data_IF_514531704060
#
_entry.id   IF_514531704060
#
_cell.length_a   1.000
_cell.length_b   1.000
_cell.length_c   1.000
_cell.angle_alpha   90.00
_cell.angle_beta   90.00
_cell.angle_gamma   90.00
#
_symmetry.space_group_name_H-M   'P 1'
#
loop_
_entity.id
_entity.type
_entity.pdbx_description
1 polymer ?
#
# COMPACT_ATOMS: atom_id res chain seq x y z
N UNK A 1 10.29 11.74 -5.04
CA UNK A 1 10.05 12.99 -4.22
C UNK A 1 9.29 13.73 -4.36
N UNK A 2 7.75 13.93 -4.33
CA UNK A 2 6.57 13.99 -3.82
C UNK A 2 5.25 13.33 -3.75
N UNK A 3 5.12 13.10 -2.16
CA UNK A 3 3.73 12.42 -2.36
C UNK A 3 3.73 12.64 -0.65
N UNK A 4 3.63 13.61 -0.01
CA UNK A 4 2.98 14.01 1.45
C UNK A 4 2.45 15.07 1.18
N UNK A 5 1.39 14.72 2.23
CA UNK A 5 0.24 15.94 2.20
C UNK A 5 -0.58 17.20 1.42
N UNK A 6 -1.98 16.85 0.91
CA UNK A 6 -2.78 17.72 0.52
C UNK A 6 -2.98 18.63 1.94
N UNK A 7 -2.15 19.84 1.63
CA UNK A 7 -2.80 21.12 3.13
C UNK A 7 -2.67 22.16 2.55
N UNK A 8 -3.60 23.06 2.72
CA UNK A 8 -3.73 24.06 2.43
C UNK A 8 -3.10 25.35 2.05
N UNK A 9 -3.59 26.08 0.93
CA UNK A 9 -2.58 26.82 0.11
C UNK A 9 -2.79 28.17 -0.76
N UNK A 10 -1.72 28.69 -0.90
CA UNK A 10 -1.81 30.44 -1.53
C UNK A 10 -1.61 30.49 -2.95
N UNK A 11 -2.31 31.18 -3.56
CA UNK A 11 -1.56 31.87 -4.72
C UNK A 11 -0.02 32.99 -4.47
N UNK A 12 0.87 32.62 -5.51
CA UNK A 12 2.41 33.55 -4.81
C UNK A 12 2.65 33.56 -6.08
N UNK A 13 3.33 34.37 -6.31
CA UNK A 13 4.71 35.15 -7.53
C UNK A 13 5.60 33.54 -7.93
N UNK A 14 5.95 32.70 -8.86
CA UNK A 14 6.99 32.08 -9.28
C UNK A 14 8.25 32.62 -9.04
N UNK A 15 9.37 31.66 -8.55
CA UNK A 15 10.69 31.83 -8.50
C UNK A 15 10.98 31.88 -10.66
N UNK A 16 12.24 32.63 -10.21
CA UNK A 16 12.14 33.83 -11.77
C UNK A 16 12.93 32.56 -12.62
N UNK A 17 13.35 31.06 -11.74
CA UNK A 17 13.88 29.70 -12.97
C UNK A 17 12.87 28.98 -13.30
N UNK A 18 11.76 29.28 -12.36
CA UNK A 18 10.36 28.52 -12.75
C UNK A 18 9.60 28.13 -14.30
N UNK A 19 9.55 27.62 -14.89
CA UNK A 19 8.98 27.71 -16.38
C UNK A 19 7.75 27.44 -15.84
N UNK A 20 6.69 28.79 -16.52
CA UNK A 20 5.42 28.30 -16.55
C UNK A 20 4.62 26.96 -17.37
N UNK A 21 3.76 26.18 -17.29
CA UNK A 21 3.06 25.46 -17.69
C UNK A 21 3.28 25.97 -19.26
N UNK A 22 2.86 25.13 -20.65
CA UNK A 22 2.35 25.60 -21.71
C UNK A 22 1.23 25.40 -21.90
N UNK A 23 0.06 26.43 -22.60
CA UNK A 23 -1.13 26.06 -22.96
C UNK A 23 -2.50 25.84 -21.55
N UNK A 24 -1.85 26.32 -20.86
CA UNK A 24 -3.06 26.15 -19.80
C UNK A 24 -2.93 27.49 -18.74
N UNK A 25 -4.30 28.04 -18.72
CA UNK A 25 -4.75 28.91 -17.05
C UNK A 25 -4.22 28.22 -15.64
N UNK A 26 -2.78 28.53 -15.23
CA UNK A 26 -2.68 28.22 -14.28
C UNK A 26 -1.89 29.19 -13.22
N UNK A 27 -2.26 29.10 -11.80
CA UNK A 27 -1.29 30.05 -10.70
C UNK A 27 -0.42 28.86 -10.04
N UNK A 28 0.96 29.84 -9.82
CA UNK A 28 1.49 29.41 -8.95
C UNK A 28 1.42 29.43 -7.46
N UNK A 29 1.52 28.16 -6.84
CA UNK A 29 0.55 28.43 -5.09
C UNK A 29 1.54 27.66 -4.38
N UNK A 30 2.02 28.22 -3.38
CA UNK A 30 2.55 27.42 -1.66
C UNK A 30 1.67 26.92 -0.98
N UNK A 31 1.89 25.88 -0.62
CA UNK A 31 1.32 24.82 0.55
C UNK A 31 1.41 25.63 2.02
N UNK A 32 0.45 25.67 2.56
CA UNK A 32 0.84 26.00 4.36
C UNK A 32 1.17 25.04 4.68
N UNK A 33 1.77 25.59 5.66
CA UNK A 33 2.40 24.74 6.91
C UNK A 33 3.92 23.85 6.14
N UNK A 34 4.24 23.76 4.56
CA UNK A 34 5.35 23.84 3.89
C UNK A 34 6.20 24.20 3.44
N UNK A 35 7.36 23.97 3.16
CA UNK A 35 7.81 24.93 1.61
C UNK A 35 7.42 24.42 0.16
N UNK A 36 6.51 23.26 -0.13
CA UNK A 36 5.97 22.81 -1.33
C UNK A 36 5.36 24.05 -2.15
N UNK A 37 5.50 23.84 -3.52
CA UNK A 37 4.63 24.82 -4.59
C UNK A 37 4.41 23.83 -5.38
N UNK A 38 3.72 24.83 -5.98
CA UNK A 38 3.12 23.64 -7.38
C UNK A 38 2.58 24.40 -8.29
N UNK A 39 2.75 24.31 -9.50
CA UNK A 39 1.80 24.96 -10.77
C UNK A 39 0.01 24.46 -10.79
N UNK A 40 -0.94 25.15 -10.49
CA UNK A 40 -2.60 24.88 -10.22
C UNK A 40 -3.34 25.19 -11.54
N UNK A 41 -4.04 24.11 -11.98
CA UNK A 41 -4.76 25.24 -13.18
C UNK A 41 -6.31 25.67 -12.52
N UNK A 42 -6.51 26.83 -12.81
CA UNK A 42 -8.00 27.67 -12.76
C UNK A 42 -8.74 26.85 -11.91
N UNK A 43 -8.90 25.91 -13.04
CA UNK A 43 -10.24 25.00 -13.40
C UNK A 43 -10.44 23.97 -11.98
N UNK A 44 -8.99 23.82 -11.15
CA UNK A 44 -8.96 23.07 -10.19
C UNK A 44 -8.98 23.81 -9.17
N UNK A 45 -9.19 24.99 -8.72
CA UNK A 45 -9.20 26.23 -7.83
C UNK A 45 -10.70 26.57 -7.22
N UNK A 46 -10.75 26.28 -5.92
CA UNK A 46 -11.99 26.60 -4.91
C UNK A 46 -12.01 27.34 -4.16
N UNK A 47 -12.61 28.07 -3.39
CA UNK A 47 -12.65 29.42 -2.59
C UNK A 47 -12.75 28.69 -0.90
N UNK A 48 -11.83 29.35 -0.29
CA UNK A 48 -12.02 28.41 1.01
C UNK A 48 -13.08 28.47 2.10
N UNK A 49 -13.35 29.97 2.56
CA UNK A 49 -14.79 29.93 2.83
C UNK A 49 -16.01 29.44 3.08
N UNK A 50 -16.25 29.04 1.89
CA UNK A 50 -17.60 28.21 1.75
C UNK A 50 -17.16 26.57 1.43
N UNK A 51 -15.94 26.41 1.51
CA UNK A 51 -15.68 24.92 1.32
C UNK A 51 -14.67 24.15 2.36
N UNK A 52 -14.39 25.64 3.54
CA UNK A 52 -13.39 24.86 4.67
C UNK A 52 -14.35 23.40 5.68
N UNK A 53 -16.00 24.01 5.61
CA UNK A 53 -16.15 22.73 6.67
C UNK A 53 -16.43 21.23 6.11
N UNK A 54 -16.74 21.18 4.92
CA UNK A 54 -16.69 20.19 4.03
C UNK A 54 -15.43 19.62 3.97
N UNK A 55 -13.79 20.22 3.97
CA UNK A 55 -12.82 20.08 3.62
C UNK A 55 -12.61 19.08 5.33
N UNK A 56 -13.21 20.04 6.65
CA UNK A 56 -12.80 19.42 8.11
C UNK A 56 -13.64 18.36 7.95
N UNK A 57 -14.80 17.84 7.62
CA UNK A 57 -15.10 17.02 8.06
C UNK A 57 -14.72 15.83 7.02
N UNK A 58 -14.40 15.96 5.48
CA UNK A 58 -13.83 15.28 5.06
C UNK A 58 -12.01 14.13 6.04
N UNK A 59 -11.72 15.63 5.71
CA UNK A 59 -10.03 15.19 6.68
C UNK A 59 -9.58 15.37 7.93
N UNK A 60 -9.86 14.65 8.90
CA UNK A 60 -9.88 14.60 10.38
C UNK A 60 -8.54 14.55 10.53
N UNK A 61 -7.27 14.24 10.11
CA UNK A 61 -6.09 14.34 10.42
C UNK A 61 -5.50 15.48 11.29
N UNK A 62 -4.81 15.10 12.16
CA UNK A 62 -3.79 16.53 12.90
C UNK A 62 -2.67 17.62 12.17
N UNK A 63 -2.64 16.83 11.26
CA UNK A 63 -1.86 17.77 9.95
C UNK A 63 -2.63 18.91 9.26
N UNK A 64 -3.91 18.21 8.76
CA UNK A 64 -4.92 19.25 8.18
C UNK A 64 -5.62 20.16 9.02
N UNK A 65 -5.74 20.08 10.32
CA UNK A 65 -6.38 20.66 11.47
C UNK A 65 -4.97 21.87 11.82
N UNK A 66 -4.16 21.42 11.79
CA UNK A 66 -2.50 22.51 11.88
C UNK A 66 -2.41 23.69 10.50
N UNK A 67 -2.76 23.00 9.04
CA UNK A 67 -2.98 23.92 7.98
C UNK A 67 -4.02 24.74 8.10
N UNK A 68 -5.21 24.35 8.19
CA UNK A 68 -6.87 25.17 9.07
C UNK A 68 -6.31 26.41 9.82
N UNK A 69 -5.56 25.40 10.53
CA UNK A 69 -5.40 26.82 11.60
C UNK A 69 -4.64 28.13 11.39
N UNK A 70 -3.55 27.26 10.71
CA UNK A 70 -2.12 28.49 10.14
C UNK A 70 -2.53 29.00 8.87
N UNK A 71 -4.04 29.03 8.32
CA UNK A 71 -4.74 29.56 7.12
C UNK A 71 -5.24 30.39 8.04
N UNK A 72 -6.25 30.21 9.35
CA UNK A 72 -6.64 31.32 9.80
C UNK A 72 -6.20 32.23 10.73
N UNK A 73 -4.92 31.66 11.12
CA UNK A 73 -3.95 32.97 11.56
C UNK A 73 -3.23 33.87 10.61
N UNK A 74 -3.33 33.39 9.44
CA UNK A 74 -2.64 34.14 8.43
C UNK A 74 -3.96 35.31 8.30
N UNK A 75 -5.18 34.85 8.09
CA UNK A 75 -6.51 35.99 8.18
C UNK A 75 -6.27 36.66 8.76
N UNK A 76 -6.52 36.21 10.32
CA UNK A 76 -6.76 37.40 11.21
C UNK A 76 -5.39 38.24 11.26
N UNK A 77 -3.78 37.92 10.90
CA UNK A 77 -2.82 38.54 10.69
C UNK A 77 -3.43 39.92 9.98
N UNK A 78 -3.43 38.99 8.72
CA UNK A 78 -4.06 40.18 7.03
C UNK A 78 -4.82 41.16 7.86
N UNK A 79 -6.19 41.08 8.74
CA UNK A 79 -7.04 41.90 8.79
C UNK A 79 -6.48 43.04 10.25
N UNK A 80 -5.52 42.15 11.18
CA UNK A 80 -4.53 42.99 12.16
C UNK A 80 -3.80 44.07 11.63
N UNK A 81 -3.21 44.10 10.78
CA UNK A 81 -2.37 45.05 9.63
C UNK A 81 -2.84 46.13 8.70
N UNK A 82 -4.17 45.79 8.75
CA UNK A 82 -5.12 46.76 8.05
C UNK A 82 -6.01 47.70 9.48
N UNK A 83 -6.16 47.30 10.25
CA UNK A 83 -6.65 48.16 11.64
C UNK A 83 -5.54 49.39 11.89
N UNK A 84 -4.04 48.45 11.90
CA UNK A 84 -2.87 49.21 12.55
C UNK A 84 -2.50 50.32 11.15
N UNK A 85 -2.13 50.03 9.95
CA UNK A 85 -2.64 50.65 8.78
C UNK A 85 -3.63 52.03 9.01
N UNK A 86 -4.94 51.60 9.14
CA UNK A 86 -6.23 52.81 9.15
C UNK A 86 -5.67 53.49 10.61
N UNK A 87 -5.22 53.35 11.37
CA UNK A 87 -4.89 54.02 13.11
C UNK A 87 -3.65 54.80 12.61
N UNK A 88 -2.47 54.60 11.99
CA UNK A 88 -1.19 55.15 11.10
C UNK A 88 -1.65 56.25 10.20
N UNK A 89 -2.49 55.71 9.29
CA UNK A 89 -3.00 56.78 8.40
C UNK A 89 -3.79 58.48 8.82
N UNK A 90 -3.76 58.18 10.11
CA UNK A 90 -4.39 59.49 10.84
C UNK A 90 -3.69 60.75 11.62
N UNK A 91 -2.03 60.28 11.80
CA UNK A 91 -0.80 61.13 12.38
C UNK A 91 0.32 61.14 11.55
N UNK A 92 0.08 61.83 10.42
CA UNK A 92 1.56 62.40 10.27
C UNK A 92 1.17 63.37 8.34
N UNK A 93 1.03 65.06 8.91
CA UNK A 93 1.08 65.87 7.66
C UNK A 93 3.00 66.29 8.11
N UNK A 94 2.74 66.78 7.52
CA UNK A 94 4.81 67.59 6.69
C UNK A 94 5.91 67.09 7.21
N UNK A 95 6.78 66.44 6.19
CA UNK A 95 7.85 67.40 5.53
C UNK A 95 8.51 66.50 4.47
N UNK A 96 9.45 67.36 3.71
CA UNK A 96 10.01 66.93 2.17
C UNK A 96 11.87 66.30 2.02
N UNK A 97 12.07 65.16 1.64
CA UNK A 97 12.25 65.36 0.27
C UNK A 97 14.21 65.86 0.66
N UNK A 98 14.94 64.77 -0.60
CA UNK A 98 14.75 64.16 -1.76
C UNK A 98 15.80 63.00 -1.91
N UNK A 99 15.39 61.70 -2.75
CA UNK A 99 16.01 61.59 -4.26
C UNK A 99 15.44 60.64 -4.66
N UNK A 100 14.72 60.95 -5.71
CA UNK A 100 14.77 59.62 -7.50
C UNK A 100 13.94 58.44 -7.62
N UNK A 101 13.30 58.32 -8.19
CA UNK A 101 12.50 57.19 -9.22
C UNK A 101 11.50 56.94 -8.44
N UNK A 102 9.99 57.75 -8.52
CA UNK A 102 8.72 57.44 -8.18
C UNK A 102 8.41 56.28 -9.35
N UNK A 103 7.78 55.37 -9.43
CA UNK A 103 6.95 54.34 -10.30
C UNK A 103 6.00 53.99 -9.57
N UNK A 104 4.86 54.23 -9.19
CA UNK A 104 3.17 53.75 -9.58
C UNK A 104 3.34 52.42 -8.84
N UNK A 105 2.95 52.93 -7.64
CA UNK A 105 2.03 51.77 -6.97
C UNK A 105 0.82 52.12 -6.46
N UNK A 106 0.04 51.19 -8.27
CA UNK A 106 -1.16 51.69 -8.08
C UNK A 106 -2.07 51.02 -7.08
N UNK A 107 -2.87 51.95 -6.60
CA UNK A 107 -4.11 51.10 -5.49
C UNK A 107 -5.30 49.83 -5.78
N UNK A 108 -4.69 49.13 -7.05
CA UNK A 108 -4.78 48.17 -7.82
C UNK A 108 -4.28 46.81 -6.85
N UNK A 109 -3.12 46.82 -6.17
CA UNK A 109 -2.49 46.85 -5.20
C UNK A 109 -3.42 45.30 -4.16
N UNK A 110 -4.36 46.27 -3.44
CA UNK A 110 -5.49 46.21 -2.12
C UNK A 110 -6.80 45.04 -2.80
N UNK A 111 -6.91 45.39 -4.21
CA UNK A 111 -8.20 44.46 -4.30
C UNK A 111 -7.45 43.51 -4.75
N UNK A 112 -5.97 43.03 -5.22
CA UNK A 112 -5.51 41.69 -5.60
C UNK A 112 -5.29 41.05 -4.40
N UNK A 113 -5.06 41.46 -3.11
CA UNK A 113 -4.68 41.08 -1.94
C UNK A 113 -6.32 40.60 -1.24
N UNK A 114 -6.91 41.95 -1.47
CA UNK A 114 -8.55 41.18 -0.51
C UNK A 114 -9.22 40.14 -2.10
N UNK A 115 -8.74 39.83 -3.02
CA UNK A 115 -9.54 39.02 -3.75
C UNK A 115 -8.49 37.47 -3.81
N UNK A 116 -7.77 37.48 -2.74
CA UNK A 116 -7.32 36.21 -2.39
C UNK A 116 -8.01 35.20 -1.82
N UNK A 117 -8.71 34.99 -2.85
CA UNK A 117 -9.14 33.20 -2.98
C UNK A 117 -8.57 32.31 -2.20
N UNK A 118 -8.33 32.00 -0.98
CA UNK A 118 -7.47 30.49 -0.74
C UNK A 118 -8.42 29.30 -1.79
N UNK A 119 -7.69 28.62 -1.88
CA UNK A 119 -7.87 27.75 -3.08
C UNK A 119 -7.45 26.29 -2.19
N UNK A 120 -9.09 25.51 -3.00
CA UNK A 120 -8.79 23.97 -2.93
C UNK A 120 -8.37 23.19 -4.33
N UNK A 121 -7.34 22.74 -4.46
CA UNK A 121 -6.83 21.70 -5.74
C UNK A 121 -7.99 20.75 -5.39
N UNK A 122 -8.17 20.44 -6.82
CA UNK A 122 -9.05 18.85 -7.15
C UNK A 122 -8.15 18.24 -7.95
N UNK A 123 -7.32 16.96 -6.87
CA UNK A 123 -6.47 16.06 -7.98
C UNK A 123 -6.58 15.60 -9.17
N UNK A 124 -5.26 15.78 -9.74
CA UNK A 124 -5.07 14.78 -11.33
C UNK A 124 -5.13 13.60 -10.88
N UNK A 125 -6.09 12.28 -11.39
CA UNK A 125 -5.66 11.00 -11.42
C UNK A 125 -4.47 10.56 -10.62
N UNK A 126 -4.57 10.83 -9.36
CA UNK A 126 -4.27 10.10 -8.31
C UNK A 126 -4.92 9.00 -7.85
N UNK A 127 -5.52 7.73 -7.98
CA UNK A 127 -6.15 6.72 -7.54
C UNK A 127 -6.20 6.78 -6.06
N UNK A 128 -6.92 7.58 -5.58
CA UNK A 128 -7.10 8.28 -3.91
C UNK A 128 -7.53 6.99 -3.50
N UNK A 129 -6.44 6.12 -2.71
CA UNK A 129 -6.82 4.79 -2.20
C UNK A 129 -7.61 5.51 -0.66
N UNK A 130 -8.90 4.84 -1.22
CA UNK A 130 -10.20 4.86 -0.31
C UNK A 130 -8.84 4.43 1.04
N UNK A 131 -8.92 5.47 2.26
CA UNK A 131 -8.14 4.65 3.27
C UNK A 131 -8.47 3.39 3.99
N UNK A 132 -7.68 2.81 4.18
CA UNK A 132 -7.93 1.23 4.69
C UNK A 132 -8.88 1.06 5.27
N UNK A 133 -9.60 0.16 4.84
CA UNK A 133 -11.25 -0.41 5.71
C UNK A 133 -10.00 -0.75 6.95
N UNK A 134 -10.54 0.10 8.07
CA UNK A 134 -9.55 -0.82 8.93
C UNK A 134 -10.58 -1.88 9.71
N UNK A 135 -10.51 -3.32 9.15
CA UNK A 135 -10.78 -4.31 9.57
C UNK A 135 -10.95 -4.46 11.41
N UNK A 136 -12.71 -4.64 11.94
CA UNK A 136 -12.32 -4.26 13.05
C UNK A 136 -11.69 -5.08 14.20
N UNK A 137 -10.14 -4.88 14.36
CA UNK A 137 -9.99 -5.30 15.90
C UNK A 137 -11.08 -5.28 16.87
N UNK A 138 -11.75 -6.50 17.32
CA UNK A 138 -12.79 -6.54 18.44
C UNK A 138 -14.17 -5.93 18.02
N UNK A 139 -14.68 -6.27 16.76
CA UNK A 139 -16.41 -6.25 16.77
C UNK A 139 -16.83 -7.95 16.65
N UNK A 140 -17.97 -8.03 16.66
CA UNK A 140 -18.49 -9.55 16.21
C UNK A 140 -18.75 -9.24 14.97
N UNK A 141 -17.69 -10.00 14.25
CA UNK A 141 -17.77 -9.97 12.58
C UNK A 141 -19.38 -11.13 12.27
N UNK A 142 -20.13 -10.18 11.74
CA UNK A 142 -21.30 -11.06 11.06
C UNK A 142 -21.32 -11.48 9.87
N UNK A 143 -20.53 -12.60 9.64
CA UNK A 143 -20.53 -13.13 8.53
C UNK A 143 -21.62 -13.45 7.32
N UNK A 144 -20.76 -13.07 6.15
CA UNK A 144 -21.32 -13.13 5.14
C UNK A 144 -22.39 -14.66 4.67
N UNK A 145 -23.49 -14.27 4.16
CA UNK A 145 -24.49 -15.32 3.79
C UNK A 145 -23.85 -16.37 2.45
N UNK A 146 -23.01 -15.62 2.08
CA UNK A 146 -22.46 -16.24 0.40
C UNK A 146 -21.39 -18.08 0.89
N UNK A 147 -21.59 -18.84 0.21
CA UNK A 147 -20.57 -19.77 -0.03
C UNK A 147 -19.20 -19.65 -0.14
N UNK A 148 -18.51 -19.45 0.42
CA UNK A 148 -16.91 -19.51 0.36
C UNK A 148 -16.24 -20.91 -0.13
N UNK A 149 -15.29 -20.85 -1.05
CA UNK A 149 -14.51 -21.68 -1.49
C UNK A 149 -13.13 -21.53 -1.40
N UNK A 150 -12.26 -22.08 -0.67
CA UNK A 150 -10.83 -22.16 -0.78
C UNK A 150 -10.17 -22.82 -1.04
N UNK A 151 -8.91 -22.37 -2.38
CA UNK A 151 -8.11 -23.49 -2.86
C UNK A 151 -6.46 -22.89 -2.46
N UNK A 152 -5.84 -24.33 -1.96
CA UNK A 152 -4.61 -24.00 -1.30
C UNK A 152 -4.44 -23.21 -0.10
N UNK A 153 -3.85 -24.76 0.81
CA UNK A 153 -3.51 -24.51 2.38
C UNK A 153 -2.10 -25.08 2.64
N UNK A 154 -1.41 -24.02 1.96
CA UNK A 154 -0.02 -23.31 2.16
C UNK A 154 -0.46 -22.52 3.59
N UNK A 155 1.18 -22.47 3.85
CA UNK A 155 2.10 -21.69 4.52
C UNK A 155 0.87 -20.16 4.94
N UNK A 156 0.00 -19.75 4.14
CA UNK A 156 -1.00 -18.52 4.56
C UNK A 156 -2.38 -19.20 4.12
N UNK A 157 -2.82 -19.97 3.35
CA UNK A 157 -3.75 -20.36 2.96
C UNK A 157 -4.52 -21.23 4.46
N UNK A 158 -3.55 -22.01 5.25
CA UNK A 158 -3.97 -22.04 6.46
C UNK A 158 -4.71 -21.31 7.58
N UNK A 159 -3.71 -20.44 7.41
CA UNK A 159 -3.90 -19.75 8.84
C UNK A 159 -5.34 -18.25 8.17
N UNK A 160 -5.74 -17.96 7.14
CA UNK A 160 -6.73 -17.69 6.45
C UNK A 160 -8.14 -18.31 6.48
N UNK A 161 -8.00 -19.58 5.95
CA UNK A 161 -9.27 -20.65 6.31
C UNK A 161 -9.67 -20.77 7.76
N UNK A 162 -8.85 -21.19 8.49
CA UNK A 162 -8.94 -21.29 10.20
C UNK A 162 -9.79 -19.86 10.63
N UNK A 163 -9.30 -18.73 10.25
CA UNK A 163 -10.06 -17.52 10.66
C UNK A 163 -11.03 -17.58 9.91
N UNK A 164 -11.59 -17.40 8.58
CA UNK A 164 -12.90 -17.76 8.59
C UNK A 164 -13.98 -18.62 8.45
N UNK A 165 -13.74 -19.74 9.13
CA UNK A 165 -14.57 -20.89 9.77
C UNK A 165 -14.41 -20.24 11.32
N UNK A 166 -13.41 -19.57 12.62
CA UNK A 166 -13.95 -19.02 13.30
C UNK A 166 -14.92 -18.22 13.53
N UNK A 167 -14.41 -17.14 12.47
CA UNK A 167 -15.87 -16.35 12.52
C UNK A 167 -17.24 -16.34 11.87
N UNK A 168 -17.60 -17.62 11.38
CA UNK A 168 -18.52 -18.29 11.46
C UNK A 168 -19.00 -18.43 9.61
N UNK A 169 -18.22 -18.27 9.07
CA UNK A 169 -18.39 -18.53 7.48
C UNK A 169 -18.41 -19.83 6.93
N UNK A 170 -19.20 -20.22 6.40
CA UNK A 170 -19.46 -21.53 5.44
C UNK A 170 -18.62 -21.87 4.23
N UNK A 171 -17.22 -22.84 4.33
CA UNK A 171 -16.14 -22.54 3.82
C UNK A 171 -16.06 -24.49 3.19
N UNK A 172 -15.97 -24.23 2.07
CA UNK A 172 -15.74 -25.53 1.19
C UNK A 172 -14.18 -25.60 0.86
N UNK A 173 -12.92 -25.99 1.21
CA UNK A 173 -11.98 -26.05 1.17
C UNK A 173 -11.28 -27.30 -0.11
N UNK A 174 -10.36 -26.76 -0.38
CA UNK A 174 -9.24 -28.17 -1.77
C UNK A 174 -8.03 -27.45 -1.32
N UNK A 175 -6.91 -28.43 -1.56
CA UNK A 175 -6.12 -28.58 -1.27
C UNK A 175 -5.23 -29.68 -2.34
N UNK A 176 -4.06 -29.78 -3.37
CA UNK A 176 -3.84 -30.27 -3.98
C UNK A 176 -3.31 -31.74 -3.16
N UNK A 177 -2.82 -31.52 -2.19
CA UNK A 177 -2.46 -32.80 -0.80
C UNK A 177 -3.72 -32.92 -0.31
N UNK A 178 -4.65 -33.40 -0.36
CA UNK A 178 -6.08 -34.09 0.06
C UNK A 178 -5.74 -33.92 2.10
N UNK A 179 -4.30 -34.74 2.35
CA UNK A 179 -4.40 -34.62 4.35
C UNK A 179 -4.41 -33.34 4.45
N UNK A 180 -3.92 -32.11 4.08
CA UNK A 180 -4.05 -30.81 4.41
C UNK A 180 -5.28 -30.31 4.77
N UNK A 181 -6.61 -31.14 4.19
CA UNK A 181 -8.04 -30.68 4.15
C UNK A 181 -8.44 -31.07 5.60
N UNK A 182 -7.89 -31.97 6.05
CA UNK A 182 -8.45 -33.04 7.42
C UNK A 182 -8.66 -32.17 8.56
N UNK A 183 -7.37 -31.26 8.97
CA UNK A 183 -7.44 -30.06 10.33
C UNK A 183 -9.14 -29.36 10.02
N UNK A 184 -8.93 -28.77 9.14
CA UNK A 184 -10.41 -27.84 8.71
C UNK A 184 -11.71 -28.60 8.20
N UNK A 185 -11.74 -29.75 7.78
CA UNK A 185 -12.67 -30.71 7.91
C UNK A 185 -13.49 -30.84 9.45
N UNK A 186 -12.25 -31.16 10.38
CA UNK A 186 -12.52 -31.41 12.14
C UNK A 186 -13.06 -29.75 12.26
N UNK A 187 -12.78 -28.95 11.60
CA UNK A 187 -13.53 -27.35 12.25
C UNK A 187 -14.25 -26.46 11.22
N UNK A 188 -15.13 -27.90 10.42
CA UNK A 188 -16.24 -27.51 9.88
C UNK A 188 -17.01 -27.24 8.83
N UNK A 189 -15.19 -27.20 8.00
CA UNK A 189 -15.58 -27.06 6.66
C UNK A 189 -15.58 -28.31 5.91
N UNK A 190 -16.13 -27.72 4.74
CA UNK A 190 -16.66 -28.79 3.39
C UNK A 190 -15.89 -29.11 2.41
N UNK A 191 -15.27 -29.98 1.90
CA UNK A 191 -14.16 -30.92 1.40
C UNK A 191 -14.93 -30.78 -0.11
N UNK A 192 -14.19 -30.09 -1.05
CA UNK A 192 -14.58 -29.80 -2.30
C UNK A 192 -13.27 -31.54 -3.23
N UNK A 193 -13.69 -32.19 -4.45
CA UNK A 193 -12.66 -33.09 -4.84
C UNK A 193 -11.70 -32.35 -5.64
N UNK A 194 -12.11 -31.72 -6.16
CA UNK A 194 -11.65 -30.01 -7.84
C UNK A 194 -11.86 -29.06 -7.47
N UNK A 195 -11.24 -28.30 -7.71
CA UNK A 195 -10.86 -26.58 -8.24
C UNK A 195 -12.33 -26.20 -8.80
N UNK A 196 -12.64 -26.90 -9.75
CA UNK A 196 -14.04 -27.18 -10.55
C UNK A 196 -15.08 -26.63 -9.72
N UNK A 197 -15.28 -27.93 -8.91
CA UNK A 197 -16.09 -28.51 -7.74
C UNK A 197 -16.24 -27.65 -6.92
N UNK A 198 -15.37 -26.71 -6.14
CA UNK A 198 -15.64 -25.72 -5.07
C UNK A 198 -16.26 -24.53 -5.48
N UNK A 199 -15.83 -24.28 -7.15
CA UNK A 199 -16.28 -22.96 -7.28
C UNK A 199 -17.44 -23.15 -7.83
N UNK A 200 -18.35 -24.79 -8.35
CA UNK A 200 -19.51 -24.86 -8.97
C UNK A 200 -20.47 -24.55 -7.37
N UNK A 201 -20.13 -24.74 -6.33
CA UNK A 201 -20.43 -25.34 -4.97
C UNK A 201 -20.28 -23.43 -4.51
N UNK A 202 -19.47 -22.40 -4.56
CA UNK A 202 -19.49 -21.45 -3.46
C UNK A 202 -19.80 -20.52 -4.40
N UNK A 203 -20.03 -19.20 -3.92
CA UNK A 203 -20.38 -18.33 -4.83
C UNK A 203 -19.17 -17.26 -4.40
N UNK A 204 -18.44 -17.23 -3.88
CA UNK A 204 -16.87 -16.32 -3.95
C UNK A 204 -15.78 -17.83 -3.80
N UNK A 205 -14.73 -17.89 -4.00
CA UNK A 205 -13.72 -19.08 -4.34
C UNK A 205 -12.40 -18.23 -4.32
N UNK A 206 -11.79 -17.92 -3.31
CA UNK A 206 -10.43 -17.55 -2.64
C UNK A 206 -9.30 -18.77 -3.28
N UNK A 207 -8.21 -18.30 -3.69
CA UNK A 207 -6.82 -19.13 -3.62
C UNK A 207 -5.76 -18.57 -3.17
N UNK A 208 -4.93 -19.40 -3.00
CA UNK A 208 -3.72 -18.79 -2.48
C UNK A 208 -2.24 -20.08 -2.59
N UNK A 209 -1.91 -20.01 -3.95
CA UNK A 209 -1.09 -20.73 -4.33
C UNK A 209 0.62 -20.46 -4.31
N UNK A 210 1.36 -21.42 -4.43
CA UNK A 210 2.74 -21.32 -4.30
C UNK A 210 3.70 -19.78 -5.58
N UNK A 211 3.02 -19.61 -6.63
CA UNK A 211 3.96 -19.23 -7.72
C UNK A 211 2.86 -18.60 -8.90
N UNK A 212 3.14 -18.14 -10.23
CA UNK A 212 2.58 -17.82 -11.29
C UNK A 212 1.97 -19.10 -11.43
N UNK A 213 3.09 -20.26 -11.81
CA UNK A 213 2.66 -21.51 -12.50
C UNK A 213 1.38 -22.25 -11.50
N UNK A 214 1.46 -22.37 -10.59
CA UNK A 214 0.84 -22.82 -9.41
C UNK A 214 -1.02 -22.24 -9.95
N UNK A 215 -0.45 -20.83 -9.62
CA UNK A 215 -1.93 -20.05 -10.09
C UNK A 215 -2.41 -20.52 -11.61
N UNK A 216 -1.77 -20.19 -12.40
CA UNK A 216 -2.56 -20.50 -13.97
C UNK A 216 -2.46 -22.41 -14.26
N UNK A 217 -2.23 -22.92 -13.31
CA UNK A 217 -2.20 -24.54 -13.36
C UNK A 217 -3.62 -24.94 -12.78
N UNK A 218 -3.60 -23.90 -11.56
CA UNK A 218 -5.15 -23.81 -10.73
C UNK A 218 -6.37 -23.55 -11.21
N UNK A 219 -5.63 -22.43 -12.35
CA UNK A 219 -7.22 -21.56 -13.02
C UNK A 219 -7.39 -22.56 -14.43
N UNK A 220 -6.59 -22.33 -15.47
CA UNK A 220 -6.49 -23.29 -16.63
C UNK A 220 -6.77 -24.82 -16.67
N UNK A 221 -5.96 -25.15 -15.96
CA UNK A 221 -5.51 -26.65 -15.69
C UNK A 221 -7.15 -27.76 -16.21
N UNK A 222 -6.74 -28.88 -16.08
CA UNK A 222 -8.25 -29.98 -16.30
C UNK A 222 -8.76 -30.06 -14.44
N UNK A 223 -10.21 -29.80 -14.72
CA UNK A 223 -10.39 -29.99 -13.31
C UNK A 223 -10.29 -28.26 -12.49
N UNK A 224 -9.67 -27.71 -13.28
CA UNK A 224 -9.61 -26.47 -12.63
C UNK A 224 -10.06 -25.49 -12.94
N UNK A 225 -10.37 -23.96 -12.03
CA UNK A 225 -11.05 -23.21 -11.67
C UNK A 225 -12.27 -22.78 -12.55
N UNK A 226 -11.47 -22.53 -14.03
CA UNK A 226 -12.15 -22.16 -14.99
C UNK A 226 -13.81 -23.32 -15.83
N UNK A 227 -13.65 -24.19 -15.15
CA UNK A 227 -14.51 -24.67 -15.81
C UNK A 227 -16.13 -25.13 -14.49
N UNK A 228 -15.57 -24.63 -13.31
CA UNK A 228 -16.43 -24.25 -12.78
C UNK A 228 -17.74 -22.96 -12.36
N UNK A 229 -16.73 -22.01 -13.39
CA UNK A 229 -17.06 -20.24 -13.72
C UNK A 229 -18.12 -20.71 -14.76
N UNK A 230 -19.52 -20.02 -13.90
CA UNK A 230 -20.52 -19.24 -14.63
C UNK A 230 -20.92 -18.05 -14.51
N UNK A 231 -21.94 -17.32 -14.63
CA UNK A 231 -22.22 -16.35 -14.57
C UNK A 231 -22.53 -16.02 -12.89
N UNK A 232 -22.36 -15.10 -12.38
CA UNK A 232 -22.00 -14.80 -10.96
C UNK A 232 -21.10 -15.48 -9.67
N UNK A 233 -20.17 -16.52 -10.75
CA UNK A 233 -19.38 -16.68 -10.04
C UNK A 233 -18.00 -15.52 -9.37
N UNK A 234 -17.67 -15.69 -8.11
CA UNK A 234 -16.71 -14.53 -7.61
C UNK A 234 -15.56 -15.49 -8.02
N UNK A 235 -14.18 -15.29 -8.28
CA UNK A 235 -13.04 -15.79 -7.98
C UNK A 235 -11.90 -14.31 -7.50
N UNK A 236 -11.61 -14.58 -6.25
CA UNK A 236 -10.48 -13.96 -5.59
C UNK A 236 -9.09 -14.77 -5.74
N UNK A 237 -8.19 -14.27 -6.68
CA UNK A 237 -6.87 -14.47 -6.56
C UNK A 237 -5.97 -13.95 -5.18
N UNK A 238 -5.00 -14.90 -4.34
CA UNK A 238 -4.56 -14.00 -2.82
C UNK A 238 -3.27 -14.31 -3.34
N UNK A 239 -3.12 -15.15 -4.43
CA UNK A 239 -1.43 -15.49 -4.75
C UNK A 239 -0.67 -14.08 -5.19
N UNK A 240 0.83 -14.73 -4.42
CA UNK A 240 1.79 -13.57 -4.78
C UNK A 240 2.71 -13.74 -6.56
N UNK A 241 1.74 -13.03 -7.45
CA UNK A 241 2.24 -13.36 -9.21
C UNK A 241 2.47 -12.23 -9.77
N UNK A 242 2.98 -12.01 -10.94
CA UNK A 242 2.96 -10.80 -11.62
C UNK A 242 1.52 -10.40 -12.53
N UNK A 243 1.54 -9.35 -12.74
CA UNK A 243 0.29 -8.27 -13.35
C UNK A 243 0.44 -9.18 -14.80
N UNK A 244 0.80 -9.37 -15.44
CA UNK A 244 0.22 -10.65 -16.45
C UNK A 244 0.06 -11.78 -16.47
N UNK A 245 0.61 -12.52 -15.31
CA UNK A 245 -0.28 -13.47 -14.90
C UNK A 245 -1.62 -12.95 -14.49
N UNK A 246 -2.07 -12.14 -13.69
CA UNK A 246 -3.23 -11.57 -13.25
C UNK A 246 -4.26 -11.35 -14.12
N UNK A 247 -3.47 -10.30 -15.54
CA UNK A 247 -4.70 -9.69 -16.66
C UNK A 247 -5.05 -11.34 -17.64
N UNK A 248 -4.12 -12.44 -17.64
CA UNK A 248 -4.56 -13.66 -18.09
C UNK A 248 -5.40 -14.10 -17.30
N UNK A 249 -5.61 -14.15 -16.11
CA UNK A 249 -6.77 -14.68 -15.41
C UNK A 249 -7.41 -14.15 -15.02
N UNK A 250 -7.74 -13.29 -14.89
CA UNK A 250 -8.90 -12.21 -15.10
C UNK A 250 -9.53 -11.74 -15.94
N UNK A 251 -8.96 -11.91 -17.68
CA UNK A 251 -9.60 -12.45 -19.02
C UNK A 251 -10.27 -13.44 -18.94
N UNK A 252 -9.70 -14.41 -18.23
CA UNK A 252 -9.97 -15.92 -18.61
C UNK A 252 -11.77 -16.61 -18.10
N UNK A 253 -11.65 -15.47 -16.77
CA UNK A 253 -12.83 -15.85 -15.84
C UNK A 253 -13.80 -14.82 -16.21
N UNK A 254 -13.59 -13.56 -17.00
CA UNK A 254 -14.34 -12.34 -17.02
C UNK A 254 -15.00 -12.98 -18.70
N UNK A 255 -14.41 -13.83 -19.15
CA UNK A 255 -14.87 -14.16 -20.32
C UNK A 255 -15.65 -15.32 -20.15
N UNK A 256 -15.80 -15.79 -19.20
CA UNK A 256 -16.97 -16.97 -18.86
C UNK A 256 -17.65 -16.23 -17.55
N UNK A 257 -18.42 -15.22 -17.88
CA UNK A 257 -19.20 -14.69 -16.98
C UNK A 257 -18.96 -14.23 -15.48
N UNK A 258 -17.62 -15.02 -15.16
CA UNK A 258 -16.85 -14.87 -13.53
C UNK A 258 -16.82 -13.15 -13.26
N UNK A 259 -16.39 -13.33 -12.52
CA UNK A 259 -16.22 -12.12 -11.45
C UNK A 259 -14.96 -11.84 -11.02
N UNK A 260 -14.03 -10.99 -11.08
CA UNK A 260 -12.23 -11.20 -10.61
C UNK A 260 -11.88 -10.21 -9.72
N UNK A 261 -11.60 -10.47 -8.78
CA UNK A 261 -10.76 -10.08 -7.49
C UNK A 261 -9.21 -10.34 -7.41
N UNK A 262 -8.19 -9.37 -8.03
CA UNK A 262 -7.15 -9.69 -7.30
C UNK A 262 -6.99 -9.51 -5.80
N UNK A 263 -6.26 -10.10 -4.26
CA UNK A 263 -6.46 -9.98 -3.30
C UNK A 263 -4.92 -10.57 -2.58
N UNK A 264 -3.60 -9.80 -3.25
CA UNK A 264 -2.32 -10.72 -2.53
C UNK A 264 -2.55 -10.32 -0.86
N UNK A 265 -1.96 -11.00 0.09
CA UNK A 265 -1.68 -10.47 0.98
C UNK A 265 -0.04 -10.47 1.56
N UNK A 266 -0.33 -9.13 2.44
CA UNK A 266 1.12 -8.78 3.07
C UNK A 266 0.82 -9.19 4.52
N UNK A 267 1.98 -9.99 4.88
CA UNK A 267 2.58 -10.39 6.21
C UNK A 267 3.06 -11.87 6.50
N UNK A 268 2.96 -12.76 7.40
CA UNK A 268 3.75 -13.33 7.67
C UNK A 268 2.84 -14.82 8.15
N UNK A 269 3.25 -15.95 8.24
CA UNK A 269 2.19 -17.40 8.62
C UNK A 269 1.61 -16.83 10.02
N UNK A 270 2.94 -16.48 10.99
CA UNK A 270 2.31 -16.44 12.29
C UNK A 270 0.89 -14.70 12.05
N UNK A 271 1.07 -14.17 11.06
CA UNK A 271 -0.30 -12.80 11.14
C UNK A 271 -1.11 -13.48 10.27
N UNK A 272 -1.18 -14.19 9.55
CA UNK A 272 -1.91 -15.03 8.91
C UNK A 272 -2.80 -16.21 9.84
N UNK A 273 -2.08 -16.69 10.91
CA UNK A 273 -2.92 -17.35 12.15
C UNK A 273 -3.47 -16.16 13.27
N UNK A 274 -3.02 -15.32 13.18
CA UNK A 274 -3.65 -13.89 14.31
C UNK A 274 -4.94 -13.31 13.48
N UNK A 275 -5.21 -13.17 12.03
CA UNK A 275 -5.90 -12.39 11.14
C UNK A 275 -5.63 -11.33 10.98
N UNK A 276 -4.23 -10.60 10.87
CA UNK A 276 -3.70 -9.63 11.05
C UNK A 276 -3.13 -9.49 9.93
N UNK A 277 -3.55 -9.85 8.56
CA UNK A 277 -3.04 -9.62 7.09
C UNK A 277 -2.97 -8.54 6.89
N UNK A 278 -2.51 -7.94 5.91
CA UNK A 278 -2.63 -6.23 5.09
C UNK A 278 -3.22 -6.79 3.55
N UNK A 279 -3.92 -6.94 3.53
CA UNK A 279 -4.96 -7.09 2.09
C UNK A 279 -4.70 -6.26 1.52
N UNK A 280 -3.90 -6.15 -0.46
CA UNK A 280 -4.13 -5.06 -1.24
C UNK A 280 -5.05 -6.16 -2.21
N UNK A 281 -5.67 -5.59 -2.80
CA UNK A 281 -6.91 -5.31 -3.36
C UNK A 281 -7.42 -4.79 -4.72
N UNK A 282 -7.78 -5.53 -5.78
CA UNK A 282 -7.58 -4.52 -7.40
C UNK A 282 -8.21 -5.87 -7.78
N UNK A 283 -9.65 -5.04 -8.62
CA UNK A 283 -10.42 -5.71 -9.88
C UNK A 283 -11.42 -5.15 -9.46
N UNK A 284 -12.42 -6.24 -9.50
CA UNK A 284 -13.96 -5.80 -9.30
C UNK A 284 -14.51 -5.34 -7.88
N UNK A 285 -14.63 -4.24 -8.43
CA UNK A 285 -14.86 -3.49 -6.51
C UNK A 285 -16.08 -4.58 -6.39
N UNK A 286 -17.34 -4.57 -6.86
CA UNK A 286 -18.24 -4.61 -6.18
C UNK A 286 -18.04 -6.82 -5.05
N UNK A 287 -16.72 -7.03 -5.87
CA UNK A 287 -16.40 -8.18 -5.43
C UNK A 287 -15.26 -8.04 -4.04
N UNK A 288 -14.84 -7.01 -4.02
CA UNK A 288 -14.11 -6.32 -2.90
C UNK A 288 -15.23 -6.18 -1.87
N UNK A 289 -15.91 -5.24 -2.02
CA UNK A 289 -17.61 -5.24 -1.17
C UNK A 289 -18.33 -6.66 -0.59
N UNK A 290 -17.98 -7.28 -1.54
CA UNK A 290 -19.03 -8.53 -1.04
C UNK A 290 -18.09 -9.65 -0.25
N UNK A 291 -17.10 -9.57 0.18
CA UNK A 291 -15.75 -9.88 0.60
C UNK A 291 -15.34 -9.01 1.95
N UNK A 292 -16.12 -8.41 2.30
CA UNK A 292 -15.69 -7.32 3.83
C UNK A 292 -15.25 -8.23 4.68
N UNK A 293 -16.63 -9.03 5.01
CA UNK A 293 -16.44 -9.77 6.57
C UNK A 293 -15.64 -10.73 6.12
N UNK A 294 -15.15 -11.30 4.77
CA UNK A 294 -13.67 -12.32 5.14
C UNK A 294 -12.54 -11.78 5.14
N UNK A 295 -12.26 -10.66 4.26
CA UNK A 295 -11.48 -9.45 4.52
C UNK A 295 -11.32 -9.06 6.44
N UNK A 296 -12.03 -8.56 7.17
CA UNK A 296 -12.46 -8.35 8.45
C UNK A 296 -11.56 -9.82 8.79
N UNK A 297 -11.98 -11.10 8.63
CA UNK A 297 -11.88 -12.08 9.71
C UNK A 297 -10.10 -12.69 9.35
N UNK A 298 -9.46 -12.54 7.82
CA UNK A 298 -8.67 -12.59 7.87
C UNK A 298 -6.82 -11.92 8.04
N UNK A 299 -8.19 -10.38 7.84
CA UNK A 299 -7.07 -9.52 8.13
C UNK A 299 -7.17 -8.16 8.57
N UNK A 300 -5.91 -7.10 9.06
CA UNK A 300 -5.79 -5.94 9.71
C UNK A 300 -6.45 -4.69 9.17
N UNK A 301 -6.18 -4.90 8.04
CA UNK A 301 -6.71 -3.88 6.94
C UNK A 301 -6.57 -4.14 5.50
N UNK A 302 -7.58 -3.52 4.78
CA UNK A 302 -7.58 -4.10 3.20
C UNK A 302 -7.28 -2.43 2.59
N UNK A 303 -6.72 -2.43 1.54
CA UNK A 303 -6.99 -1.55 0.22
C UNK A 303 -7.29 -1.80 -0.91
N UNK A 304 -8.21 -1.21 -1.51
CA UNK A 304 -8.61 -1.10 -3.06
C UNK A 304 -7.74 -0.34 -3.76
N UNK A 305 -7.02 -0.88 -4.79
CA UNK A 305 -5.95 -0.67 -5.59
C UNK A 305 -6.37 -0.05 -6.80
N UNK A 306 -7.48 0.03 -7.35
CA UNK A 306 -8.63 0.49 -8.16
C UNK A 306 -8.53 -1.34 -9.63
N UNK A 307 -7.68 -0.91 -10.68
CA UNK A 307 -7.90 -2.02 -11.66
C UNK A 307 -6.98 -3.18 -11.52
N UNK A 308 -7.33 -4.16 -12.10
CA UNK A 308 -6.49 -5.51 -11.66
C UNK A 308 -5.13 -5.41 -12.34
N UNK A 309 -4.42 -6.19 -11.69
CA UNK A 309 -2.83 -5.74 -12.40
C UNK A 309 -2.28 -5.14 -10.90
N UNK A 310 -2.87 -3.77 -10.30
CA UNK A 310 -2.72 -2.74 -9.26
C UNK A 310 -2.13 -3.40 -8.21
N UNK A 311 -2.69 -4.50 -7.51
CA UNK A 311 -2.30 -4.89 -6.43
C UNK A 311 -1.17 -6.11 -6.80
N UNK A 312 -0.75 -6.59 -7.44
CA UNK A 312 0.31 -7.29 -7.74
C UNK A 312 1.57 -6.86 -7.53
N UNK A 313 1.47 -5.47 -8.77
CA UNK A 313 2.68 -4.36 -8.69
C UNK A 313 2.78 -3.93 -7.06
N UNK A 314 1.99 -3.52 -7.08
CA UNK A 314 2.30 -3.24 -5.20
C UNK A 314 2.52 -4.23 -4.25
N UNK A 315 2.71 -5.22 -4.57
CA UNK A 315 2.70 -6.24 -3.51
C UNK A 315 4.19 -6.78 -4.03
N UNK A 316 4.59 -6.82 -5.40
CA UNK A 316 6.02 -7.30 -6.02
C UNK A 316 6.91 -6.21 -5.34
N UNK A 317 6.51 -4.65 -5.13
CA UNK A 317 7.41 -3.68 -4.63
C UNK A 317 7.47 -3.64 -2.98
N UNK A 318 6.42 -4.23 -2.53
CA UNK A 318 6.54 -4.65 -0.77
C UNK A 318 7.33 -5.62 -0.52
N UNK A 319 7.47 -6.91 -1.15
CA UNK A 319 8.41 -8.00 -1.10
C UNK A 319 9.81 -7.36 -1.85
N UNK A 320 9.96 -6.68 -2.68
CA UNK A 320 11.86 -6.12 -2.93
C UNK A 320 11.86 -5.59 -2.32
N UNK A 321 11.39 -4.58 -1.64
CA UNK A 321 11.67 -3.85 -0.80
C UNK A 321 12.10 -4.93 0.85
N UNK A 322 11.15 -5.69 1.18
CA UNK A 322 11.42 -6.68 2.31
C UNK A 322 12.74 -7.57 1.82
N UNK A 323 13.08 -8.25 1.12
CA UNK A 323 13.76 -9.67 0.51
C UNK A 323 15.11 -8.56 0.49
N UNK A 324 14.97 -7.66 -0.08
CA UNK A 324 16.25 -6.60 -0.21
C UNK A 324 16.88 -6.36 1.35
N UNK A 325 15.74 -5.50 2.53
CA UNK A 325 16.24 -5.34 3.61
C UNK A 325 16.99 -6.44 4.45
N UNK A 326 16.00 -7.59 3.90
CA UNK A 326 16.02 -8.98 5.07
C UNK A 326 18.26 -9.30 4.55
N UNK A 327 18.58 -9.27 3.08
CA UNK A 327 20.18 -9.21 2.52
C UNK A 327 21.07 -8.72 3.03
N UNK A 328 20.41 -7.02 3.23
CA UNK A 328 21.28 -5.88 4.07
C UNK A 328 21.27 -6.51 5.63
N UNK A 329 20.39 -6.61 6.06
CA UNK A 329 20.20 -6.99 7.67
C UNK A 329 21.57 -8.25 7.74
N UNK A 330 20.93 -9.77 7.03
CA UNK A 330 22.68 -10.60 6.83
C UNK A 330 23.55 -10.52 6.55
N UNK A 331 24.01 -9.66 6.07
CA UNK A 331 25.43 -8.80 5.63
C UNK A 331 25.61 -8.22 6.61
N UNK A 332 25.06 -7.30 7.43
CA UNK A 332 25.64 -6.37 8.36
C UNK A 332 25.50 -7.13 10.08
N UNK A 333 25.21 -8.36 9.66
CA UNK A 333 25.15 -9.10 11.06
C UNK A 333 26.51 -9.93 10.88
N UNK A 334 26.71 -10.62 9.44
CA UNK A 334 27.86 -11.56 9.25
C UNK A 334 29.38 -10.71 9.25
N UNK A 335 29.10 -9.15 8.82
CA UNK A 335 30.07 -8.69 8.53
C UNK A 335 30.91 -8.40 10.47
N UNK A 336 29.66 -7.65 11.22
CA UNK A 336 29.80 -7.37 12.73
C UNK A 336 30.85 -8.66 13.06
N UNK A 337 29.99 -10.40 12.71
CA UNK A 337 30.82 -11.11 13.61
C UNK A 337 32.23 -11.33 12.69
N UNK A 338 32.29 -10.73 11.23
CA UNK A 338 33.88 -10.83 10.92
C UNK A 338 34.76 -10.17 11.43
N UNK A 339 34.26 -8.87 12.05
CA UNK A 339 34.86 -7.75 12.44
C UNK A 339 35.14 -7.93 14.17
N UNK A 340 35.10 -8.89 14.40
CA UNK A 340 34.46 -9.60 15.96
C UNK A 340 33.94 -8.48 16.71
N UNK A 341 32.75 -7.86 16.11
CA UNK A 341 31.60 -7.34 17.09
C UNK A 341 30.60 -8.50 17.46
N UNK A 342 29.46 -7.90 18.54
CA UNK A 342 28.44 -8.67 18.84
C UNK A 342 27.61 -8.22 18.02
N UNK A 343 26.91 -9.35 17.63
CA UNK A 343 25.83 -9.27 16.89
C UNK A 343 24.60 -8.66 17.89
N UNK A 344 24.64 -9.43 18.83
CA UNK A 344 23.58 -9.04 19.56
C UNK A 344 23.62 -7.44 19.75
N UNK A 345 24.36 -6.84 20.21
CA UNK A 345 24.73 -5.28 20.64
C UNK A 345 24.46 -4.26 19.41
N UNK A 346 25.06 -4.83 18.01
CA UNK A 346 24.15 -4.97 16.77
C UNK A 346 22.86 -4.60 16.47
N UNK A 347 21.92 -5.29 16.91
CA UNK A 347 20.64 -5.59 17.03
C UNK A 347 19.99 -4.26 18.08
N UNK A 348 20.72 -4.78 19.27
CA UNK A 348 20.56 -3.52 20.36
C UNK A 348 20.44 -2.34 20.03
N UNK A 349 21.42 -2.20 19.52
CA UNK A 349 21.81 -0.21 18.66
C UNK A 349 21.00 -0.24 17.53
N UNK A 350 20.23 -0.76 16.77
CA UNK A 350 19.40 -0.66 15.32
C UNK A 350 17.99 -0.52 16.12
N UNK A 351 18.03 -1.67 17.04
CA UNK A 351 16.49 -1.30 17.91
C UNK A 351 16.02 0.18 18.53
N UNK A 352 17.17 0.76 18.74
CA UNK A 352 17.27 2.19 19.71
C UNK A 352 16.89 3.28 18.47
N UNK A 353 17.69 3.09 17.29
CA UNK A 353 17.83 3.62 15.97
C UNK A 353 16.34 4.27 15.12
N UNK A 354 16.70 4.99 14.10
CA UNK A 354 15.79 5.01 13.28
C UNK A 354 15.13 4.07 12.04
N UNK A 355 15.77 2.88 12.44
CA UNK A 355 15.52 1.62 11.72
C UNK A 355 14.77 0.54 12.30
N UNK A 356 14.49 0.84 13.75
CA UNK A 356 13.59 0.28 14.57
C UNK A 356 12.58 -0.51 14.18
N UNK A 357 12.57 -1.41 13.88
CA UNK A 357 11.12 -2.42 13.63
C UNK A 357 11.14 -3.67 13.84
N UNK A 358 9.85 -3.80 14.63
CA UNK A 358 9.10 -5.35 14.63
C UNK A 358 10.20 -6.60 13.73
N UNK A 359 9.79 -6.25 12.02
CA UNK A 359 10.51 -7.05 11.19
C UNK A 359 12.09 -6.82 11.52
N UNK A 360 13.21 -6.05 11.72
CA UNK A 360 14.18 -5.69 12.58
C UNK A 360 14.75 -7.01 13.29
N UNK A 361 13.84 -6.73 14.37
CA UNK A 361 13.75 -7.39 15.59
C UNK A 361 13.68 -8.45 15.53
N UNK A 362 12.80 -9.14 15.23
CA UNK A 362 12.76 -10.89 14.74
C UNK A 362 13.37 -11.27 13.63
N UNK A 363 13.40 -10.77 13.09
CA UNK A 363 14.68 -11.22 11.64
C UNK A 363 16.14 -12.20 12.98
N UNK A 364 16.50 -10.60 13.18
CA UNK A 364 17.96 -10.88 13.69
C UNK A 364 17.54 -11.59 14.87
N UNK A 365 16.49 -11.76 15.56
CA UNK A 365 16.29 -12.64 16.66
C UNK A 365 16.48 -13.99 16.43
N UNK A 366 15.93 -14.31 14.83
CA UNK A 366 15.98 -15.46 14.60
C UNK A 366 17.07 -15.92 14.15
N UNK A 367 17.83 -15.27 13.77
CA UNK A 367 19.26 -15.30 13.41
C UNK A 367 20.10 -15.71 14.28
N UNK A 368 20.31 -15.01 15.48
CA UNK A 368 20.94 -15.09 16.99
C UNK A 368 20.50 -16.41 17.34
N UNK A 369 19.66 -17.19 17.35
CA UNK A 369 18.56 -18.09 17.69
C UNK A 369 19.17 -19.56 16.81
N UNK A 370 19.78 -19.16 16.00
CA UNK A 370 19.93 -19.84 14.41
C UNK A 370 18.50 -20.62 14.57
N UNK A 371 17.56 -19.80 14.07
CA UNK A 371 16.53 -20.48 14.16
C UNK A 371 15.67 -20.11 13.15
N UNK A 372 15.20 -20.79 11.88
CA UNK A 372 14.80 -20.73 10.55
C UNK A 372 13.57 -21.66 10.18
N UNK A 373 12.99 -21.46 10.97
CA UNK A 373 11.61 -22.16 10.95
C UNK A 373 10.88 -21.09 10.00
N UNK A 374 10.26 -21.47 8.76
CA UNK A 374 10.02 -20.42 7.90
C UNK A 374 8.52 -19.91 8.62
N UNK A 375 8.91 -18.46 8.57
CA UNK A 375 7.46 -17.79 9.08
C UNK A 375 6.96 -17.16 7.37
N UNK A 376 8.12 -16.63 6.67
CA UNK A 376 8.05 -16.45 5.21
C UNK A 376 9.04 -17.50 4.21
N UNK A 377 8.62 -18.31 3.55
CA UNK A 377 9.74 -19.55 2.85
C UNK A 377 10.66 -18.40 1.99
N UNK A 378 11.91 -19.15 2.28
CA UNK A 378 13.15 -18.01 1.41
C UNK A 378 12.59 -18.13 -0.22
N UNK A 379 12.20 -19.20 -1.10
CA UNK A 379 11.93 -19.66 -1.87
C UNK A 379 11.06 -18.93 -2.42
N UNK A 380 9.82 -18.23 -1.59
CA UNK A 380 9.02 -17.39 -2.17
C UNK A 380 9.72 -15.93 -2.07
N UNK A 381 10.53 -15.74 -1.04
CA UNK A 381 10.82 -13.94 -1.12
C UNK A 381 11.84 -14.17 -2.59
N UNK A 382 12.96 -15.13 -2.73
CA UNK A 382 13.09 -15.24 -4.34
C UNK A 382 12.87 -15.19 -5.24
N UNK A 383 11.48 -16.05 -5.45
CA UNK A 383 10.53 -15.58 -6.47
C UNK A 383 9.96 -14.01 -6.49
N UNK A 384 9.71 -13.44 -5.14
CA UNK A 384 9.02 -12.14 -5.78
C UNK A 384 10.01 -11.25 -5.98
N UNK A 385 11.47 -11.53 -5.19
CA UNK A 385 13.02 -10.51 -6.03
C UNK A 385 12.58 -10.80 -7.73
N UNK A 386 12.15 -11.76 -8.32
CA UNK A 386 12.85 -12.47 -9.81
C UNK A 386 11.32 -11.55 -10.41
N UNK A 387 10.53 -11.80 -9.96
CA UNK A 387 9.11 -11.01 -10.66
C UNK A 387 9.35 -9.46 -10.38
N UNK A 388 9.71 -9.35 -9.05
CA UNK A 388 10.51 -7.24 -8.83
C UNK A 388 10.88 -6.94 -10.16
N UNK A 389 11.91 -7.62 -10.64
CA UNK A 389 12.95 -7.18 -11.42
C UNK A 389 12.32 -7.38 -13.38
N UNK A 390 11.82 -8.09 -13.04
CA UNK A 390 11.00 -8.56 -14.55
C UNK A 390 10.30 -7.59 -14.78
N UNK A 391 9.30 -7.09 -13.48
CA UNK A 391 8.66 -5.88 -14.11
C UNK A 391 9.87 -4.40 -13.67
N UNK A 392 10.72 -4.44 -13.25
CA UNK A 392 11.40 -3.39 -13.39
C UNK A 392 11.87 -3.31 -15.15
N UNK A 393 12.07 -4.74 -15.44
CA UNK A 393 12.71 -4.76 -17.02
C UNK A 393 11.51 -4.30 -17.67
N UNK A 394 10.26 -4.80 -17.62
CA UNK A 394 9.06 -4.68 -18.76
C UNK A 394 8.70 -2.76 -18.56
N UNK A 395 8.87 -2.25 -17.18
CA UNK A 395 8.74 -0.38 -17.25
C UNK A 395 10.50 0.57 -17.69
N UNK A 396 11.54 -0.54 -17.92
CA UNK A 396 12.40 -0.09 -18.19
C UNK A 396 13.51 0.94 -17.33
N UNK A 397 13.33 0.53 -15.91
CA UNK A 397 13.43 0.76 -14.66
C UNK A 397 14.69 0.04 -14.03
N UNK A 398 15.99 0.77 -13.80
CA UNK A 398 17.10 -0.20 -12.99
C UNK A 398 16.74 -0.62 -11.96
N UNK A 399 16.47 -1.86 -11.01
CA UNK A 399 16.39 -1.68 -9.81
C UNK A 399 18.02 -3.11 -9.65
N UNK A 400 18.74 -2.14 -8.73
CA UNK A 400 20.27 -2.98 -8.93
C UNK A 400 20.28 -3.60 -7.40
N UNK A 401 19.44 -2.92 -6.77
CA UNK A 401 19.65 -3.43 -5.26
C UNK A 401 18.85 -4.63 -5.39
N UNK A 402 17.31 -4.56 -5.44
CA UNK A 402 16.67 -6.01 -5.99
C UNK A 402 17.63 -7.42 -7.07
N UNK A 403 18.72 -7.35 -7.91
CA UNK A 403 19.32 -7.66 -8.53
C UNK A 403 20.52 -8.01 -7.90
N UNK A 404 20.95 -7.55 -7.05
CA UNK A 404 21.68 -8.05 -5.87
C UNK A 404 21.47 -8.96 -4.94
N UNK A 405 20.39 -8.54 -4.23
CA UNK A 405 19.77 -9.45 -3.39
C UNK A 405 19.04 -10.94 -4.08
N UNK A 406 18.75 -10.76 -4.80
CA UNK A 406 18.18 -11.90 -6.05
C UNK A 406 19.28 -13.02 -6.30
N UNK A 407 20.72 -12.65 -6.67
CA UNK A 407 21.97 -13.41 -6.69
C UNK A 407 21.90 -14.02 -4.93
N UNK A 408 22.01 -13.38 -3.76
CA UNK A 408 22.42 -14.14 -3.28
C UNK A 408 20.97 -14.70 -2.47
N UNK A 409 20.17 -15.03 -2.60
CA UNK A 409 19.02 -15.40 -2.13
C UNK A 409 18.79 -16.76 -3.21
N UNK A 410 19.42 -16.63 -4.56
CA UNK A 410 19.80 -17.62 -5.33
C UNK A 410 21.15 -18.81 -4.70
N UNK A 411 22.00 -18.06 -4.17
CA UNK A 411 23.12 -18.72 -3.11
C UNK A 411 22.31 -19.05 -2.32
N UNK A 412 21.70 -18.47 -1.40
CA UNK A 412 20.71 -19.35 -0.67
C UNK A 412 20.04 -21.30 -0.65
N UNK A 413 19.41 -20.88 -1.79
CA UNK A 413 18.86 -21.68 -2.75
C UNK A 413 20.47 -22.63 -2.43
N UNK A 414 20.98 -22.55 -3.61
CA UNK A 414 21.88 -23.24 -3.60
C UNK A 414 22.49 -24.09 -2.90
N UNK A 415 22.40 -23.33 -1.16
CA UNK A 415 22.69 -24.07 -0.05
C UNK A 415 21.69 -24.89 0.80
N UNK A 416 20.44 -25.30 -0.03
CA UNK A 416 19.41 -25.85 0.34
C UNK A 416 18.65 -25.37 1.72
N UNK A 417 18.34 -23.84 1.13
CA UNK A 417 17.78 -22.96 2.20
C UNK A 417 16.32 -22.81 1.51
N UNK A 418 15.96 -23.47 0.67
CA UNK A 418 14.62 -23.02 -0.03
C UNK A 418 13.25 -22.96 0.68
N UNK A 419 13.15 -23.99 1.68
CA UNK A 419 12.23 -24.27 2.72
C UNK A 419 12.45 -23.59 4.20
N UNK A 420 12.70 -23.32 4.49
CA UNK A 420 13.45 -22.32 5.68
C UNK A 420 12.95 -20.97 5.26
N UNK A 421 13.14 -20.02 6.50
CA UNK A 421 12.30 -18.98 6.59
C UNK A 421 13.48 -17.85 5.49
N UNK A 422 13.20 -16.71 5.16
CA UNK A 422 13.88 -15.63 4.31
C UNK A 422 15.02 -15.45 5.10
N UNK A 423 15.35 -15.57 6.52
CA UNK A 423 16.11 -15.04 7.39
C UNK A 423 17.31 -15.94 7.08
N UNK A 424 17.05 -17.55 6.63
CA UNK A 424 18.20 -18.01 6.16
C UNK A 424 18.92 -17.63 5.13
N UNK A 425 18.68 -16.71 4.02
CA UNK A 425 19.95 -16.06 3.24
C UNK A 425 20.79 -15.60 4.28
N UNK A 426 20.99 -15.73 5.24
CA UNK A 426 22.19 -15.34 6.31
C UNK A 426 23.27 -16.03 6.11
N UNK A 427 22.93 -17.68 5.96
CA UNK A 427 23.49 -18.62 5.50
C UNK A 427 24.43 -18.69 3.74
N UNK A 428 23.88 -17.79 3.24
CA UNK A 428 24.43 -17.59 2.15
C UNK A 428 26.17 -16.16 2.38
N UNK A 429 26.04 -16.03 3.76
CA UNK A 429 27.23 -15.04 3.86
C UNK A 429 28.26 -15.69 4.71
N UNK A 430 27.92 -16.71 5.16
CA UNK A 430 28.81 -17.44 6.17
C UNK A 430 29.86 -18.25 5.11
N UNK A 431 30.99 -17.92 6.29
CA UNK A 431 32.77 -18.49 5.21
C UNK A 431 32.67 -19.86 5.58
#
# INVERSE_FOLDING_TARGET
MCNQFQSDSYVVSPPKDLKKPRGKKCHFVKFFGTEDHAWIKIEQLKPYHPHKEEMIKINKGKRFQQAVDAVEDFLKKAKGKEQVRKHQSYNKTRRRQPLMCQHILDDKWLSYLLSMTLVFVQDTSSTSIQAADSTAINGSITPTDKRIGFLGLGLMGSGIVSNLLKMGHVVTVWNRTAEKCDLFIQEGARLGRTPAEVVSMCDITFSCVSDPKAAKDLVLGPSGVLQGIRPGKCYVEMSTVDPETIAELSQSITTRGGRFLEAPVAGSQQLSNDGMLVILAAGDRSVYEDCSSCFQAMGKSSFFLGEAGNAAKMMLILNMVQGSFMATIAEGLTLAQATGQSQQTLLDILCQGQMASTFVDQKCQNILQGNFKPDYYLKHIQKDLRLAISMGDTANHPTPMAAAANEVYKRAKALDQSDNDMSAVYRAYIH
#
